data_IF_189656322999
#
_entry.id   IF_189656322999
#
_cell.length_a   1.000
_cell.length_b   1.000
_cell.length_c   1.000
_cell.angle_alpha   90.00
_cell.angle_beta   90.00
_cell.angle_gamma   90.00
#
_symmetry.space_group_name_H-M   'P 1'
#
loop_
_entity.id
_entity.type
_entity.pdbx_description
1 polymer ?
#
# COMPACT_ATOMS: atom_id res chain seq x y z
N UNK A 1 10.14 2.67 12.85
CA UNK A 1 8.27 3.56 12.64
C UNK A 1 7.86 2.40 11.88
N UNK A 2 7.12 1.59 12.55
CA UNK A 2 6.21 0.51 11.02
C UNK A 2 5.63 1.69 10.52
N UNK A 3 5.43 1.75 8.81
CA UNK A 3 4.50 1.98 8.21
C UNK A 3 3.25 1.94 8.11
N UNK A 4 2.83 0.36 9.50
CA UNK A 4 1.28 0.34 9.38
C UNK A 4 0.98 0.75 10.86
N UNK A 5 0.01 0.86 11.08
CA UNK A 5 -0.53 1.91 12.15
C UNK A 5 -0.63 0.82 12.89
N UNK A 6 -0.23 0.65 14.65
CA UNK A 6 -0.28 -0.35 15.17
C UNK A 6 -1.42 -0.75 15.41
N UNK A 7 -2.27 0.14 15.07
CA UNK A 7 -4.17 -0.41 15.64
C UNK A 7 -4.72 -1.33 14.71
N UNK A 8 -4.34 -1.48 13.37
CA UNK A 8 -4.57 -2.03 12.29
C UNK A 8 -4.31 -3.15 12.88
N UNK A 9 -3.02 -3.63 13.05
CA UNK A 9 -2.10 -5.14 13.61
C UNK A 9 -2.73 -5.41 15.06
N UNK A 10 -3.18 -4.72 15.89
CA UNK A 10 -3.85 -5.00 16.78
C UNK A 10 -5.84 -5.29 16.64
N UNK A 11 -6.19 -5.10 15.47
CA UNK A 11 -7.80 -5.21 15.18
C UNK A 11 -7.53 -6.39 14.56
N UNK A 12 -6.80 -6.92 13.94
CA UNK A 12 -6.71 -7.48 12.81
C UNK A 12 -7.60 -8.96 12.90
N UNK A 13 -7.95 -9.66 13.94
CA UNK A 13 -8.55 -10.87 14.13
C UNK A 13 -9.96 -9.84 13.49
N UNK A 14 -10.13 -8.67 14.38
CA UNK A 14 -11.54 -8.45 13.92
C UNK A 14 -11.63 -7.78 12.41
N UNK A 15 -11.24 -7.54 11.81
CA UNK A 15 -10.76 -7.51 10.41
C UNK A 15 -11.05 -8.42 9.94
N UNK A 16 -10.38 -9.34 10.01
CA UNK A 16 -10.04 -10.84 9.27
C UNK A 16 -12.17 -11.27 9.57
N UNK A 17 -12.55 -11.07 10.78
CA UNK A 17 -13.99 -11.72 10.81
C UNK A 17 -14.76 -10.39 9.76
N UNK A 18 -14.35 -8.92 9.47
CA UNK A 18 -15.67 -8.22 8.89
C UNK A 18 -15.48 -8.71 7.40
N UNK A 19 -14.11 -9.03 7.01
CA UNK A 19 -13.94 -9.22 6.18
C UNK A 19 -14.85 -10.80 5.29
N UNK A 20 -14.57 -11.48 6.32
CA UNK A 20 -14.86 -13.06 6.12
C UNK A 20 -16.79 -13.20 5.69
N UNK A 21 -17.33 -11.97 6.89
CA UNK A 21 -18.87 -11.57 6.79
C UNK A 21 -18.79 -10.61 5.44
N UNK A 22 -18.45 -9.66 4.76
CA UNK A 22 -19.08 -8.76 4.36
C UNK A 22 -19.80 -9.22 3.18
N UNK A 23 -20.96 -8.27 2.59
CA UNK A 23 -21.65 -8.23 1.86
C UNK A 23 -21.77 -7.46 0.32
N UNK A 24 -21.49 -7.16 -0.65
CA UNK A 24 -21.90 -9.08 -1.25
C UNK A 24 -20.58 -9.71 -1.69
N UNK A 25 -19.40 -9.28 -1.54
CA UNK A 25 -18.87 -10.58 -1.94
C UNK A 25 -17.57 -10.11 -0.47
N UNK A 26 -16.50 -11.27 -0.65
CA UNK A 26 -15.58 -10.51 0.86
C UNK A 26 -14.90 -9.74 0.90
N UNK A 27 -14.81 -8.59 1.71
CA UNK A 27 -14.04 -7.70 1.64
C UNK A 27 -14.08 -6.64 2.88
N UNK A 28 -12.74 -5.85 2.86
CA UNK A 28 -12.48 -4.46 4.07
C UNK A 28 -11.98 -3.71 3.72
N UNK A 29 -12.98 -2.19 4.59
CA UNK A 29 -11.68 -1.24 3.74
C UNK A 29 -11.51 -0.78 5.32
N UNK A 30 -10.57 -0.43 5.36
CA UNK A 30 -9.30 -0.32 6.44
C UNK A 30 -8.68 1.23 7.18
N UNK A 31 -9.54 2.19 7.62
CA UNK A 31 -9.11 3.52 7.51
C UNK A 31 -7.88 3.45 8.66
N UNK A 32 -7.17 4.65 8.08
CA UNK A 32 -6.10 4.61 9.16
C UNK A 32 -5.01 3.20 9.05
N UNK A 33 -5.18 2.74 7.76
CA UNK A 33 -3.96 1.90 7.90
C UNK A 33 -2.51 1.79 8.11
N UNK A 34 -1.71 3.32 7.32
CA UNK A 34 -1.01 3.95 7.84
C UNK A 34 -0.33 4.54 8.88
N UNK A 35 0.60 5.00 9.17
CA UNK A 35 1.07 5.84 10.61
C UNK A 35 0.43 6.95 9.53
N UNK A 36 0.25 7.72 10.55
CA UNK A 36 -0.13 9.51 9.86
C UNK A 36 1.20 10.01 9.62
N UNK A 37 2.15 9.93 10.05
CA UNK A 37 3.99 10.56 10.17
C UNK A 37 4.10 10.30 8.79
N UNK A 38 3.73 8.61 8.66
CA UNK A 38 4.55 8.29 7.34
C UNK A 38 3.66 8.54 6.04
N UNK A 39 2.65 8.61 6.54
CA UNK A 39 1.24 8.71 5.57
C UNK A 39 1.70 10.00 5.01
N UNK A 40 1.89 11.29 5.56
CA UNK A 40 2.41 12.55 5.37
C UNK A 40 3.82 12.36 4.88
N UNK A 41 4.58 12.21 4.91
CA UNK A 41 5.92 11.98 4.17
C UNK A 41 5.70 11.20 2.61
N UNK A 42 4.51 10.31 2.20
CA UNK A 42 4.64 9.56 1.23
C UNK A 42 3.65 10.92 0.42
N UNK A 43 3.20 11.89 0.75
CA UNK A 43 2.05 13.06 0.23
C UNK A 43 3.83 14.01 0.03
N UNK A 44 4.38 14.31 1.34
CA UNK A 44 5.40 15.28 0.67
C UNK A 44 6.51 14.87 -0.26
N UNK A 45 6.91 13.35 -0.47
CA UNK A 45 7.53 13.14 -1.47
C UNK A 45 7.07 12.37 -2.34
N UNK A 46 5.93 12.58 -3.28
CA UNK A 46 5.02 11.70 -4.39
C UNK A 46 6.02 12.67 -5.22
N UNK A 47 6.40 11.77 -6.46
CA UNK A 47 7.01 11.65 -7.51
C UNK A 47 6.20 12.79 -8.44
N UNK A 48 6.85 14.02 -9.28
CA UNK A 48 6.31 15.00 -9.87
C UNK A 48 6.25 14.29 -11.45
N UNK A 49 5.27 14.49 -11.91
CA UNK A 49 4.82 14.09 -13.30
C UNK A 49 6.11 14.52 -14.46
N UNK A 50 6.58 13.55 -14.93
CA UNK A 50 7.54 13.55 -15.74
C UNK A 50 7.34 13.01 -17.30
N UNK A 51 7.44 13.50 -17.90
CA UNK A 51 7.12 12.75 -19.82
C UNK A 51 6.80 11.03 -20.05
N UNK A 52 8.97 11.26 -19.41
CA UNK A 52 9.39 9.90 -20.23
C UNK A 52 8.59 9.15 -19.07
N UNK A 53 7.99 8.98 -17.79
CA UNK A 53 6.95 8.02 -17.54
C UNK A 53 5.83 8.05 -17.65
N UNK A 54 5.50 8.90 -18.95
CA UNK A 54 3.65 8.70 -19.26
C UNK A 54 4.19 8.46 -20.60
N UNK A 55 4.78 8.02 -21.28
CA UNK A 55 4.88 7.66 -22.84
C UNK A 55 3.61 6.57 -22.63
N UNK A 56 2.74 6.14 -23.82
CA UNK A 56 1.87 5.46 -24.12
C UNK A 56 2.61 4.27 -24.95
N UNK A 57 1.83 3.20 -25.77
CA UNK A 57 1.90 2.13 -26.85
C UNK A 57 2.44 2.65 -28.15
N UNK A 58 2.13 4.30 -28.64
CA UNK A 58 2.68 4.77 -29.51
C UNK A 58 3.82 5.70 -29.30
N UNK A 59 4.21 5.76 -28.11
CA UNK A 59 5.77 6.60 -27.66
C UNK A 59 5.18 7.99 -27.41
N UNK A 60 3.63 8.37 -27.17
CA UNK A 60 3.48 9.84 -27.73
C UNK A 60 3.49 9.94 -25.92
N UNK A 61 3.36 11.27 -25.30
CA UNK A 61 3.26 11.17 -23.73
C UNK A 61 1.58 11.59 -23.94
N UNK A 62 1.27 10.50 -22.69
CA UNK A 62 -0.27 10.56 -22.24
C UNK A 62 -0.56 10.97 -20.73
N UNK A 63 -1.84 10.89 -20.27
CA UNK A 63 -2.00 11.48 -18.97
C UNK A 63 -1.85 10.97 -17.59
N UNK A 64 -1.47 9.89 -17.77
CA UNK A 64 -0.95 9.26 -16.68
C UNK A 64 1.01 8.69 -16.95
N UNK A 65 1.47 9.22 -15.82
CA UNK A 65 3.07 8.51 -15.54
C UNK A 65 2.60 7.56 -14.53
N UNK A 66 3.57 6.47 -14.42
CA UNK A 66 4.27 5.18 -14.44
C UNK A 66 5.71 5.33 -13.56
N UNK A 67 5.61 5.07 -12.35
CA UNK A 67 6.66 4.78 -11.89
C UNK A 67 7.15 3.22 -11.39
N UNK A 68 7.88 2.41 -11.66
CA UNK A 68 8.19 1.31 -11.34
C UNK A 68 9.46 0.92 -10.41
N UNK A 69 10.27 2.19 -10.32
CA UNK A 69 11.19 2.17 -9.75
C UNK A 69 11.19 2.81 -7.98
N UNK A 70 10.27 2.27 -7.31
CA UNK A 70 9.58 2.71 -6.33
C UNK A 70 10.74 3.09 -5.19
N UNK A 71 11.49 2.21 -5.14
CA UNK A 71 12.55 2.26 -4.14
C UNK A 71 13.51 3.27 -4.78
N UNK A 72 13.85 4.14 -5.83
CA UNK A 72 14.92 4.83 -6.03
C UNK A 72 13.69 5.92 -5.91
N UNK A 73 12.52 6.65 -5.28
CA UNK A 73 11.64 7.86 -5.78
C UNK A 73 12.70 8.28 -4.12
N UNK A 74 12.51 7.68 -2.89
CA UNK A 74 13.18 8.20 -2.07
C UNK A 74 13.18 7.23 -0.78
N UNK A 75 13.43 7.39 0.27
CA UNK A 75 13.73 6.61 1.63
C UNK A 75 12.63 5.94 2.09
N UNK A 76 11.34 7.46 1.90
CA UNK A 76 9.99 6.84 2.22
C UNK A 76 9.96 5.97 1.82
N UNK A 77 9.80 6.18 0.56
CA UNK A 77 9.09 4.86 -0.86
C UNK A 77 9.57 3.88 -0.37
N UNK A 78 10.97 3.94 -0.19
CA UNK A 78 11.64 1.86 0.06
C UNK A 78 11.23 1.52 1.27
N UNK A 79 11.24 2.61 2.39
CA UNK A 79 10.59 1.63 3.47
C UNK A 79 9.02 0.69 3.25
N UNK A 80 8.11 1.92 2.46
CA UNK A 80 6.72 1.51 1.84
C UNK A 80 7.42 0.16 1.06
N UNK A 81 7.97 0.18 -0.10
CA UNK A 81 8.06 -1.28 -0.46
C UNK A 81 8.87 -2.47 0.38
N UNK A 82 9.69 -2.19 1.36
CA UNK A 82 9.99 -2.89 2.40
C UNK A 82 9.17 -3.80 3.38
N UNK A 83 8.25 -2.96 3.84
CA UNK A 83 7.10 -2.99 4.51
C UNK A 83 5.68 -3.73 3.63
N UNK A 84 5.25 -3.60 2.42
CA UNK A 84 4.37 -4.64 1.74
C UNK A 84 5.32 -5.66 1.63
N UNK A 85 6.54 -5.93 1.28
CA UNK A 85 7.14 -7.14 0.98
C UNK A 85 7.57 -7.93 2.43
N UNK A 86 7.55 -7.52 3.30
CA UNK A 86 8.08 -8.01 4.82
C UNK A 86 6.79 -9.46 4.99
N UNK A 87 7.47 -10.12 6.26
CA UNK A 87 6.32 -11.22 6.61
C UNK A 87 5.23 -10.54 7.37
N UNK A 88 5.56 -9.18 8.46
CA UNK A 88 4.57 -8.82 9.28
C UNK A 88 3.29 -8.69 8.52
N UNK A 89 3.92 -7.68 7.49
CA UNK A 89 2.32 -7.36 6.00
C UNK A 89 1.86 -8.72 5.44
N UNK A 90 2.42 -9.77 5.19
CA UNK A 90 1.90 -10.93 4.40
C UNK A 90 1.04 -11.85 5.37
N UNK A 91 1.65 -11.46 6.64
CA UNK A 91 1.27 -12.46 8.02
C UNK A 91 -0.25 -11.60 8.04
N UNK A 92 -0.11 -10.32 8.02
CA UNK A 92 -1.88 -9.50 7.99
C UNK A 92 -2.60 -9.25 7.06
N UNK A 93 -2.46 -9.95 5.81
CA UNK A 93 -2.96 -10.34 4.69
C UNK A 93 -3.66 -11.70 4.59
N UNK A 94 -2.76 -12.79 4.83
CA UNK A 94 -3.14 -14.13 5.24
C UNK A 94 -3.89 -14.29 6.45
N UNK A 95 -4.10 -13.76 7.20
CA UNK A 95 -5.02 -13.45 8.43
C UNK A 95 -6.41 -13.08 8.23
N UNK A 96 -6.51 -11.54 7.67
CA UNK A 96 -7.69 -11.06 6.87
C UNK A 96 -8.30 -12.19 5.77
N UNK A 97 -7.73 -12.30 4.89
CA UNK A 97 -8.34 -13.25 4.09
C UNK A 97 -8.58 -14.61 3.63
N UNK A 98 -7.78 -15.19 4.83
CA UNK A 98 -7.39 -16.60 5.33
C UNK A 98 -6.84 -17.39 3.35
N UNK A 99 -6.14 -16.30 3.15
CA UNK A 99 -4.96 -16.96 1.90
C UNK A 99 -4.10 -17.09 2.69
N UNK A 100 -3.32 -18.70 2.48
CA UNK A 100 -1.90 -18.66 3.08
C UNK A 100 -1.08 -17.98 2.42
N UNK A 101 0.30 -17.95 3.24
CA UNK A 101 1.66 -17.15 2.42
C UNK A 101 2.12 -18.44 1.21
#
# INVERSE_FOLDING_TARGET
MSPIHADVLARRDQLARDFRDAEPFRHVAIDGFLDPAFCRALLDEFPRFEDRYALNETGAVGGKAVRMDVREISDTYRALDRSIQAPEFLDLVSRITGIPD
#
